data_IF_025549298086
#
_entry.id   IF_025549298086
#
_cell.length_a   1.000
_cell.length_b   1.000
_cell.length_c   1.000
_cell.angle_alpha   90.00
_cell.angle_beta   90.00
_cell.angle_gamma   90.00
#
_symmetry.space_group_name_H-M   'P 1'
#
loop_
_entity.id
_entity.type
_entity.pdbx_description
1 polymer ?
#
# COMPACT_ATOMS: atom_id res chain seq x y z
N UNK A 1 -22.94 5.72 -3.80
CA UNK A 1 -22.34 4.25 -2.89
C UNK A 1 -21.37 4.22 -2.61
N UNK A 2 -20.95 3.42 -0.86
CA UNK A 2 -19.79 3.05 -0.53
C UNK A 2 -19.73 2.00 -0.43
N UNK A 3 -18.53 0.85 -1.01
CA UNK A 3 -18.32 0.33 -0.92
C UNK A 3 -16.97 -0.33 -0.20
N UNK A 4 -16.69 -1.89 0.39
CA UNK A 4 -15.90 -2.19 1.32
C UNK A 4 -15.49 -3.82 0.95
N UNK A 5 -14.48 -4.05 0.15
CA UNK A 5 -14.19 -5.17 0.43
C UNK A 5 -13.13 -6.07 1.29
N UNK A 6 -13.22 -6.98 1.52
CA UNK A 6 -12.16 -7.70 2.60
C UNK A 6 -11.74 -8.93 1.95
N UNK A 7 -10.48 -9.31 2.36
CA UNK A 7 -9.28 -10.40 1.71
C UNK A 7 -8.89 -11.29 2.99
N UNK A 8 -8.76 -11.84 2.41
CA UNK A 8 -7.85 -13.19 3.55
C UNK A 8 -8.29 -14.24 3.53
N UNK A 9 -7.53 -15.24 4.04
CA UNK A 9 -7.79 -16.53 4.77
C UNK A 9 -8.07 -16.43 5.78
N UNK A 10 -9.46 -16.85 6.35
CA UNK A 10 -9.99 -16.66 7.34
C UNK A 10 -10.13 -18.25 8.36
N UNK A 11 -10.63 -18.22 9.83
CA UNK A 11 -10.50 -19.54 10.15
C UNK A 11 -11.59 -20.77 9.90
N UNK A 12 -11.19 -22.00 9.14
CA UNK A 12 -11.75 -22.45 8.28
C UNK A 12 -11.10 -22.58 7.21
N UNK A 13 -10.44 -21.91 6.71
CA UNK A 13 -9.99 -21.89 5.26
C UNK A 13 -8.49 -22.55 5.58
N UNK A 14 -7.64 -23.63 4.72
CA UNK A 14 -6.21 -24.31 4.70
C UNK A 14 -5.07 -23.62 5.10
N UNK A 15 -5.44 -22.04 4.90
CA UNK A 15 -3.99 -21.25 5.02
C UNK A 15 -4.46 -20.45 5.77
N UNK A 16 -4.98 -19.90 6.79
CA UNK A 16 -5.87 -19.35 7.89
C UNK A 16 -5.13 -18.41 8.90
N UNK A 17 -4.67 -17.12 8.52
CA UNK A 17 -4.02 -16.20 9.32
C UNK A 17 -4.60 -14.62 9.28
N UNK A 18 -5.72 -14.78 10.52
CA UNK A 18 -6.18 -13.98 10.83
C UNK A 18 -5.28 -12.32 10.34
N UNK A 19 -3.80 -12.06 11.22
CA UNK A 19 -3.33 -11.12 10.98
C UNK A 19 -3.06 -10.59 9.39
N UNK A 20 -3.25 -11.74 8.74
CA UNK A 20 -3.43 -11.47 7.36
C UNK A 20 -4.95 -10.90 6.08
N UNK A 21 -6.11 -11.02 6.62
CA UNK A 21 -7.19 -10.87 6.34
C UNK A 21 -7.67 -9.35 6.91
N UNK A 22 -7.84 -8.40 6.48
CA UNK A 22 -8.65 -7.04 6.32
C UNK A 22 -9.04 -6.65 5.56
N UNK A 23 -9.71 -5.28 5.08
CA UNK A 23 -9.78 -4.53 3.91
C UNK A 23 -8.77 -4.66 3.41
N UNK A 24 -8.81 -4.55 2.10
CA UNK A 24 -8.55 -4.18 0.77
C UNK A 24 -8.59 -3.58 -0.17
N UNK A 25 -9.73 -2.59 -0.59
CA UNK A 25 -10.54 -1.90 -1.11
C UNK A 25 -11.69 -0.94 -0.15
N UNK A 26 -11.57 -0.05 -0.80
CA UNK A 26 -12.54 0.68 0.38
C UNK A 26 -12.73 2.15 -0.25
N UNK A 27 -14.10 2.73 -1.01
CA UNK A 27 -14.48 4.10 -1.74
C UNK A 27 -15.69 3.90 -2.11
N UNK A 28 -16.20 5.00 -2.33
CA UNK A 28 -17.43 5.54 -3.49
C UNK A 28 -17.24 4.65 -4.78
N UNK A 29 -17.90 4.22 -5.16
CA UNK A 29 -18.45 3.93 -6.30
C UNK A 29 -18.48 5.29 -7.07
N UNK A 30 -17.51 5.51 -8.19
CA UNK A 30 -17.70 6.43 -8.87
C UNK A 30 -18.17 6.21 -9.94
N UNK A 31 -17.95 5.03 -11.13
CA UNK A 31 -18.63 4.92 -12.22
C UNK A 31 -18.86 2.92 -12.05
N UNK A 32 -19.72 2.32 -12.72
CA UNK A 32 -20.14 1.02 -12.88
C UNK A 32 -20.70 0.85 -14.34
N UNK A 33 -19.52 -0.40 -15.31
CA UNK A 33 -20.09 -0.67 -16.19
C UNK A 33 -20.73 -2.11 -16.20
N UNK A 34 -21.14 -2.61 -17.64
CA UNK A 34 -21.51 -3.88 -17.45
C UNK A 34 -20.45 -3.84 -18.68
N UNK A 35 -20.24 -5.22 -18.81
CA UNK A 35 -19.38 -5.82 -20.14
C UNK A 35 -20.15 -7.49 -20.33
N UNK A 36 -20.21 -7.76 -21.56
CA UNK A 36 -20.76 -9.38 -22.00
C UNK A 36 -19.60 -9.76 -23.08
N UNK A 37 -19.39 -11.01 -22.72
CA UNK A 37 -19.06 -11.86 -24.12
C UNK A 37 -19.42 -13.20 -24.20
N UNK A 38 -20.00 -13.26 -24.42
CA UNK A 38 -21.11 -14.91 -24.46
C UNK A 38 -21.58 -14.72 -23.64
N UNK A 39 -21.62 -15.41 -22.68
CA UNK A 39 -22.31 -15.63 -21.66
C UNK A 39 -21.97 -15.56 -20.41
N UNK A 40 -20.58 -14.71 -20.44
CA UNK A 40 -20.08 -14.34 -19.33
C UNK A 40 -20.15 -12.58 -19.21
N UNK A 41 -20.88 -12.35 -17.62
CA UNK A 41 -21.25 -11.07 -17.97
C UNK A 41 -19.90 -10.46 -16.71
N UNK A 42 -19.87 -9.29 -16.78
CA UNK A 42 -18.77 -8.50 -15.86
C UNK A 42 -19.44 -7.55 -15.35
N UNK A 43 -19.23 -7.29 -14.22
CA UNK A 43 -19.57 -5.58 -13.16
C UNK A 43 -18.02 -4.95 -12.96
N UNK A 44 -17.68 -4.00 -13.65
CA UNK A 44 -16.60 -3.11 -13.54
C UNK A 44 -17.47 -1.87 -12.90
N UNK A 45 -16.47 -1.96 -11.45
CA UNK A 45 -16.72 -0.72 -10.35
C UNK A 45 -15.44 0.18 -10.34
N UNK A 46 -15.25 0.97 -10.59
CA UNK A 46 -14.09 2.30 -10.28
C UNK A 46 -14.67 3.40 -8.98
N UNK A 47 -13.58 2.64 -8.24
CA UNK A 47 -13.58 3.50 -6.88
C UNK A 47 -13.45 4.67 -6.45
N UNK A 48 -13.53 5.56 -6.33
CA UNK A 48 -12.92 6.96 -5.76
C UNK A 48 -12.79 6.92 -4.25
N UNK A 49 -11.64 6.74 -3.58
CA UNK A 49 -10.94 6.37 -2.34
C UNK A 49 -11.79 8.18 -1.64
N UNK A 50 -11.56 9.24 -2.33
CA UNK A 50 -11.57 10.68 -1.78
C UNK A 50 -13.27 10.86 -1.31
N UNK A 51 -13.44 11.01 -0.14
CA UNK A 51 -14.62 11.47 0.58
C UNK A 51 -15.22 12.78 -0.31
N UNK A 52 -14.45 13.80 -0.40
CA UNK A 52 -14.59 15.21 -0.61
C UNK A 52 -14.12 15.35 -2.21
N UNK A 53 -14.91 15.87 -2.79
CA UNK A 53 -14.19 16.36 -4.46
C UNK A 53 -14.46 17.95 -4.30
N UNK A 54 -13.62 18.54 -5.68
CA UNK A 54 -14.21 20.05 -6.07
C UNK A 54 -15.69 20.56 -6.05
N UNK A 55 -16.42 19.36 -6.58
CA UNK A 55 -18.14 19.99 -6.29
C UNK A 55 -18.61 19.62 -5.30
N UNK A 56 -18.46 18.74 -3.78
CA UNK A 56 -18.52 18.23 -2.93
C UNK A 56 -17.15 18.52 -1.81
N UNK A 57 -16.94 19.58 -1.64
CA UNK A 57 -15.65 20.24 -0.94
C UNK A 57 -16.46 19.67 0.52
N UNK A 58 -14.98 19.49 1.13
CA UNK A 58 -14.87 19.46 2.83
C UNK A 58 -14.44 20.61 3.27
N UNK A 59 -14.98 20.70 4.58
CA UNK A 59 -14.04 21.49 5.26
C UNK A 59 -13.12 21.64 6.37
N UNK A 60 -11.73 21.25 5.46
CA UNK A 60 -10.24 20.85 5.67
C UNK A 60 -9.70 21.63 6.24
N UNK A 61 -9.63 22.32 7.96
CA UNK A 61 -9.33 23.38 8.48
C UNK A 61 -7.50 23.03 9.02
N UNK A 62 -6.66 23.05 8.44
CA UNK A 62 -5.13 22.82 9.06
C UNK A 62 -4.89 24.43 9.63
N UNK A 63 -4.74 24.09 11.32
CA UNK A 63 -4.37 25.24 12.35
C UNK A 63 -3.45 24.84 12.56
N UNK A 64 -2.16 25.10 11.93
CA UNK A 64 -1.09 24.54 12.34
C UNK A 64 -0.71 26.20 13.54
N UNK A 65 -0.02 26.00 14.78
CA UNK A 65 0.20 26.85 15.70
C UNK A 65 1.37 26.88 15.51
N UNK A 66 2.02 28.12 16.05
CA UNK A 66 3.71 28.27 16.17
C UNK A 66 4.11 27.16 17.55
N UNK A 67 5.30 26.27 17.42
CA UNK A 67 5.43 25.28 18.71
C UNK A 67 4.75 23.94 18.63
N UNK A 68 3.73 23.95 17.80
CA UNK A 68 2.97 22.24 18.00
C UNK A 68 3.45 21.63 16.90
N UNK A 69 3.86 20.41 17.01
CA UNK A 69 4.34 19.09 15.90
C UNK A 69 3.02 18.90 15.09
N UNK A 70 3.24 19.35 13.86
CA UNK A 70 2.59 19.05 12.49
C UNK A 70 1.71 17.73 12.93
N UNK A 71 1.93 16.66 13.08
CA UNK A 71 1.62 15.02 13.67
C UNK A 71 0.07 15.26 14.48
N UNK A 72 0.05 16.58 15.35
CA UNK A 72 -0.78 16.24 16.29
C UNK A 72 -2.05 17.42 15.62
N UNK A 73 -1.67 18.65 14.73
CA UNK A 73 -1.94 19.19 14.01
C UNK A 73 -3.33 18.52 13.26
N UNK A 74 -2.49 17.62 12.54
CA UNK A 74 -3.12 16.93 11.28
C UNK A 74 -4.14 15.69 12.04
N UNK A 75 -3.47 15.02 13.44
CA UNK A 75 -4.72 14.47 13.82
C UNK A 75 -5.75 15.24 13.87
N UNK A 76 -6.07 16.71 14.66
CA UNK A 76 -7.24 17.15 14.55
C UNK A 76 -7.63 17.82 13.84
N UNK A 77 -7.14 18.22 12.52
CA UNK A 77 -7.27 18.63 11.09
C UNK A 77 -8.48 17.15 10.50
N UNK A 78 -7.87 16.24 10.69
CA UNK A 78 -8.42 14.93 9.63
C UNK A 78 -9.83 14.13 10.76
N UNK A 79 -9.23 14.86 12.32
CA UNK A 79 -10.63 13.92 12.85
C UNK A 79 -11.60 14.51 12.89
N UNK A 80 -11.16 15.88 12.38
CA UNK A 80 -13.03 16.33 11.84
C UNK A 80 -13.52 16.48 10.86
N UNK A 81 -12.37 16.53 9.87
CA UNK A 81 -12.77 16.48 8.52
C UNK A 81 -13.35 15.28 8.41
N UNK A 82 -12.94 14.27 8.86
CA UNK A 82 -12.99 12.96 8.36
C UNK A 82 -13.35 11.91 10.11
N UNK A 83 -14.40 12.33 10.46
CA UNK A 83 -15.04 11.77 11.51
C UNK A 83 -15.31 9.66 11.79
N UNK A 84 -15.17 9.41 10.27
CA UNK A 84 -15.36 7.97 10.54
C UNK A 84 -14.35 7.28 9.56
N UNK A 85 -13.22 8.27 9.41
CA UNK A 85 -11.97 7.71 8.26
C UNK A 85 -10.92 7.51 9.66
N UNK A 86 -10.46 6.47 9.86
CA UNK A 86 -9.03 6.76 10.94
C UNK A 86 -8.25 7.41 10.03
N UNK A 87 -7.32 7.99 10.85
CA UNK A 87 -5.99 8.24 10.19
C UNK A 87 -4.63 7.65 11.04
N UNK A 88 -4.14 7.73 10.00
CA UNK A 88 -2.26 6.85 10.37
C UNK A 88 -1.29 8.18 9.98
N UNK A 89 -0.79 8.79 11.18
CA UNK A 89 0.36 9.72 11.18
C UNK A 89 1.46 9.41 11.34
N UNK A 90 2.46 9.02 10.09
CA UNK A 90 3.92 8.50 10.49
C UNK A 90 4.75 9.81 9.81
N UNK A 91 4.83 10.30 10.44
CA UNK A 91 5.82 11.98 10.05
C UNK A 91 6.49 11.90 11.68
N UNK A 92 8.17 12.59 11.18
CA UNK A 92 8.88 12.75 12.30
C UNK A 92 8.24 14.20 13.19
N UNK A 93 8.37 13.85 14.49
CA UNK A 93 8.16 14.66 15.55
C UNK A 93 8.86 16.18 15.50
N UNK A 94 9.75 16.15 14.60
CA UNK A 94 10.61 17.90 13.95
C UNK A 94 9.61 18.35 13.18
N UNK A 95 8.59 18.17 12.95
CA UNK A 95 7.96 19.05 11.98
C UNK A 95 7.57 19.60 13.07
N UNK A 96 7.92 20.89 13.64
CA UNK A 96 7.02 22.03 14.17
C UNK A 96 7.80 23.76 13.60
N UNK A 97 6.92 24.32 13.37
CA UNK A 97 7.43 25.82 13.14
C UNK A 97 6.95 26.88 13.87
N UNK A 98 7.65 27.65 13.72
CA UNK A 98 7.58 28.80 14.87
C UNK A 98 6.95 30.25 14.50
N UNK A 99 5.82 30.15 13.18
CA UNK A 99 4.72 30.81 13.58
C UNK A 99 3.69 29.96 13.09
N UNK A 100 2.74 30.85 13.20
CA UNK A 100 1.18 30.43 12.92
C UNK A 100 0.71 30.32 11.32
N UNK A 101 0.60 29.02 10.92
CA UNK A 101 0.23 28.74 9.82
C UNK A 101 -1.26 27.85 10.05
N UNK A 102 -1.99 28.76 8.43
CA UNK A 102 -3.39 28.63 8.78
C UNK A 102 -3.97 28.03 7.44
N UNK A 103 -4.90 26.84 7.22
CA UNK A 103 -4.91 26.71 5.74
C UNK A 103 -6.18 25.77 5.65
N UNK A 104 -7.05 26.60 4.33
CA UNK A 104 -8.71 26.01 4.44
C UNK A 104 -8.25 25.35 3.32
N UNK A 105 -8.65 23.59 3.15
CA UNK A 105 -8.42 23.03 1.88
C UNK A 105 -10.05 22.43 1.85
N UNK A 106 -10.07 22.45 0.43
CA UNK A 106 -11.56 21.62 0.05
C UNK A 106 -11.35 20.37 -0.13
N UNK A 107 -10.55 19.69 -0.48
CA UNK A 107 -10.25 18.63 -0.81
C UNK A 107 -9.13 17.84 0.20
N UNK A 108 -8.76 16.80 -0.19
CA UNK A 108 -7.72 15.88 0.64
C UNK A 108 -6.52 16.22 -0.43
N UNK A 109 -6.59 16.60 -1.95
CA UNK A 109 -5.26 16.66 -2.91
C UNK A 109 -5.00 18.25 -2.24
N UNK A 110 -5.65 19.04 -1.90
CA UNK A 110 -5.30 20.52 -1.75
C UNK A 110 -4.49 20.67 -0.82
N UNK A 111 -5.00 19.84 0.55
CA UNK A 111 -4.27 19.55 1.53
C UNK A 111 -2.90 19.08 1.28
N UNK A 112 -2.44 17.53 0.51
CA UNK A 112 -1.91 17.19 -0.37
C UNK A 112 -0.85 17.96 -0.68
N UNK A 113 -0.88 18.95 -1.53
CA UNK A 113 -0.24 19.87 -2.08
C UNK A 113 0.21 21.22 -1.56
N UNK A 114 -0.35 21.70 -0.35
CA UNK A 114 0.02 22.60 0.99
C UNK A 114 0.61 21.77 1.52
N UNK A 115 0.94 20.24 1.98
CA UNK A 115 2.08 19.93 2.92
C UNK A 115 3.21 19.89 2.51
N UNK A 116 3.22 19.09 1.41
CA UNK A 116 4.45 19.04 0.52
C UNK A 116 5.39 20.69 0.48
N UNK A 117 4.44 21.58 -0.13
CA UNK A 117 4.59 23.14 -0.64
C UNK A 117 5.11 23.64 1.03
N UNK A 118 4.74 23.25 1.55
CA UNK A 118 4.87 23.94 3.49
C UNK A 118 6.79 23.43 4.00
N UNK A 119 6.41 21.52 3.84
CA UNK A 119 7.22 20.87 4.60
C UNK A 119 8.53 20.64 3.81
N UNK A 120 8.74 20.37 2.52
CA UNK A 120 9.43 20.30 1.76
C UNK A 120 11.00 21.21 1.66
N UNK A 121 12.01 20.44 2.20
CA UNK A 121 13.20 20.96 2.12
C UNK A 121 13.89 22.03 3.45
N UNK A 122 12.42 22.46 4.61
CA UNK A 122 11.91 23.24 5.82
C UNK A 122 12.42 22.69 6.42
N UNK A 123 12.52 21.48 7.08
CA UNK A 123 12.52 21.06 8.13
C UNK A 123 13.51 19.89 8.77
N UNK A 124 13.88 19.23 7.61
CA UNK A 124 14.90 18.08 7.86
C UNK A 124 15.97 18.20 7.11
N UNK A 125 15.88 19.48 5.94
CA UNK A 125 17.00 19.53 5.49
C UNK A 125 16.60 19.75 3.67
N UNK A 126 17.63 19.95 2.77
CA UNK A 126 17.40 20.42 1.24
C UNK A 126 16.51 18.86 0.37
N UNK A 127 16.99 18.13 1.11
CA UNK A 127 16.59 16.57 0.61
C UNK A 127 15.33 16.22 1.18
N UNK A 128 15.10 16.71 2.42
CA UNK A 128 13.56 16.66 2.44
C UNK A 128 12.33 16.71 1.24
N UNK A 129 12.00 14.94 1.19
CA UNK A 129 10.51 15.14 0.50
C UNK A 129 9.54 15.75 0.89
N UNK A 130 9.44 15.80 1.91
CA UNK A 130 7.85 16.48 2.47
C UNK A 130 6.99 15.29 2.58
N UNK A 131 6.46 15.92 3.51
CA UNK A 131 4.90 14.70 4.13
C UNK A 131 4.01 14.85 2.61
N UNK A 132 3.81 13.43 2.80
CA UNK A 132 2.70 13.15 1.78
C UNK A 132 0.91 12.35 2.51
N UNK A 133 0.12 12.42 2.10
CA UNK A 133 -0.92 12.31 2.76
C UNK A 133 -1.64 11.08 1.41
N UNK A 134 -2.59 10.34 1.79
CA UNK A 134 -3.03 9.14 0.69
C UNK A 134 -4.01 8.53 1.69
N UNK A 135 -4.85 7.87 0.63
CA UNK A 135 -6.42 6.91 1.51
C UNK A 135 -5.99 5.20 0.57
N UNK A 136 -5.47 4.81 1.73
CA UNK A 136 -5.70 3.99 1.46
C UNK A 136 -6.24 2.30 2.70
N UNK A 137 -6.98 1.48 2.21
CA UNK A 137 -7.86 0.60 2.76
C UNK A 137 -8.72 0.91 3.39
N UNK A 138 -9.63 2.06 3.04
CA UNK A 138 -10.29 2.73 4.21
C UNK A 138 -9.98 3.43 5.61
N UNK A 139 -8.75 3.90 5.62
CA UNK A 139 -8.10 4.94 6.05
C UNK A 139 -7.20 6.05 5.17
N UNK A 140 -7.09 7.19 5.87
CA UNK A 140 -6.01 8.29 5.97
C UNK A 140 -4.92 8.08 6.16
N UNK A 141 -3.25 7.96 5.19
CA UNK A 141 -2.43 7.43 5.56
C UNK A 141 -1.46 8.49 5.41
N UNK A 142 -0.91 9.05 6.10
CA UNK A 142 0.42 10.40 6.30
C UNK A 142 1.54 9.90 6.41
N UNK A 143 2.53 10.07 5.97
CA UNK A 143 3.88 9.61 5.58
C UNK A 143 4.70 10.53 5.28
N UNK A 144 6.32 10.70 5.53
CA UNK A 144 7.35 11.29 5.53
C UNK A 144 8.32 10.33 4.92
N UNK A 145 9.84 11.13 4.54
CA UNK A 145 10.89 10.22 4.14
C UNK A 145 11.20 9.62 5.58
N UNK A 146 11.09 10.18 6.48
CA UNK A 146 11.42 9.28 7.99
C UNK A 146 10.87 7.83 8.43
N UNK A 147 9.40 7.78 7.47
CA UNK A 147 8.35 6.50 7.97
C UNK A 147 9.36 4.91 7.72
N UNK A 148 9.37 4.20 8.21
CA UNK A 148 9.29 3.20 7.64
C UNK A 148 8.55 2.34 7.84
N UNK A 149 8.15 1.77 6.35
CA UNK A 149 7.22 1.03 6.24
C UNK A 149 7.03 -0.39 7.11
N UNK A 150 5.79 -0.55 7.12
CA UNK A 150 5.50 -2.02 7.99
C UNK A 150 6.57 -3.08 7.19
N UNK A 151 7.63 -3.95 7.76
CA UNK A 151 8.25 -5.19 7.10
C UNK A 151 7.06 -6.43 7.26
N UNK A 152 6.89 -7.14 6.10
CA UNK A 152 6.03 -8.45 6.13
C UNK A 152 6.90 -8.97 5.78
N UNK A 153 7.27 -10.40 6.81
CA UNK A 153 7.81 -11.26 6.82
C UNK A 153 6.49 -12.26 5.95
N UNK A 154 7.24 -13.16 4.65
CA UNK A 154 6.34 -14.48 4.25
C UNK A 154 7.11 -15.39 4.65
N UNK A 155 5.93 -16.35 4.87
CA UNK A 155 6.12 -17.75 4.80
C UNK A 155 6.25 -18.06 3.44
N UNK A 156 6.82 -19.60 3.28
CA UNK A 156 6.76 -20.12 2.03
C UNK A 156 5.61 -20.49 1.86
N UNK A 157 4.26 -21.05 2.89
CA UNK A 157 3.19 -21.29 2.84
C UNK A 157 2.15 -20.10 1.92
N UNK A 158 2.55 -19.00 2.27
CA UNK A 158 2.21 -17.59 1.52
C UNK A 158 2.23 -17.63 -0.15
N UNK A 159 3.00 -18.27 -0.78
CA UNK A 159 3.43 -18.56 -2.11
C UNK A 159 2.33 -19.48 -2.74
N UNK A 160 1.25 -18.77 -3.82
CA UNK A 160 0.97 -19.19 -4.89
C UNK A 160 2.02 -19.56 -6.15
N UNK A 161 2.25 -20.11 -6.09
CA UNK A 161 3.44 -20.46 -7.68
C UNK A 161 4.88 -19.69 -6.70
N UNK A 162 5.96 -19.29 -8.27
CA UNK A 162 7.26 -19.01 -7.94
C UNK A 162 7.27 -18.13 -7.81
N UNK A 163 8.27 -17.04 -7.39
CA UNK A 163 8.19 -15.62 -7.54
C UNK A 163 9.40 -15.29 -9.15
N UNK A 164 8.44 -13.97 -9.50
CA UNK A 164 9.41 -14.22 -11.44
C UNK A 164 9.96 -12.73 -11.52
N UNK A 165 11.06 -12.70 -12.38
CA UNK A 165 11.67 -11.16 -12.44
C UNK A 165 10.94 -11.32 -13.86
N UNK A 166 9.75 -10.05 -14.10
CA UNK A 166 9.40 -10.08 -14.81
C UNK A 166 9.88 -8.19 -15.66
N UNK A 167 10.93 -7.59 -14.80
CA UNK A 167 11.91 -6.52 -15.39
C UNK A 167 13.24 -6.38 -14.42
N UNK A 168 14.11 -5.81 -14.99
CA UNK A 168 15.19 -5.26 -14.27
C UNK A 168 14.61 -4.85 -13.15
N UNK A 169 15.11 -5.60 -12.14
CA UNK A 169 15.30 -5.00 -10.49
C UNK A 169 13.83 -5.04 -10.02
N UNK A 170 12.89 -5.67 -10.60
CA UNK A 170 11.36 -5.96 -10.32
C UNK A 170 10.99 -7.20 -10.26
N UNK A 171 10.27 -7.53 -9.37
CA UNK A 171 10.10 -9.04 -8.75
C UNK A 171 8.15 -9.55 -8.74
N UNK A 172 7.89 -10.18 -9.62
CA UNK A 172 6.21 -10.40 -9.23
C UNK A 172 6.41 -11.71 -8.28
N UNK A 173 6.02 -11.57 -6.91
CA UNK A 173 5.06 -12.09 -6.37
C UNK A 173 3.59 -12.35 -6.32
N UNK A 174 3.33 -13.67 -6.30
CA UNK A 174 1.98 -14.41 -6.06
C UNK A 174 1.76 -14.78 -4.91
N UNK A 175 0.50 -14.47 -4.34
CA UNK A 175 0.45 -14.95 -2.57
C UNK A 175 -1.11 -15.51 -2.66
N UNK A 176 -1.73 -16.09 -1.06
CA UNK A 176 -2.58 -16.41 -1.21
C UNK A 176 -2.89 -14.70 -0.62
N UNK A 177 -4.39 -14.49 -0.85
CA UNK A 177 -4.81 -13.13 -0.40
C UNK A 177 -4.66 -12.50 0.85
N UNK A 178 -4.09 -11.11 0.70
CA UNK A 178 -3.29 -10.66 1.43
C UNK A 178 -3.84 -8.92 1.58
N UNK A 179 -4.55 -8.81 3.04
CA UNK A 179 -4.87 -7.87 3.36
C UNK A 179 -3.54 -6.70 3.99
N UNK A 180 -2.63 -6.88 4.57
CA UNK A 180 -1.66 -6.71 5.06
C UNK A 180 -0.39 -6.12 4.50
N UNK A 181 -0.87 -6.65 3.43
CA UNK A 181 0.11 -5.89 2.31
C UNK A 181 -0.20 -4.96 1.41
N UNK A 182 0.52 -3.58 1.56
CA UNK A 182 0.09 -2.36 0.48
C UNK A 182 0.87 -1.46 -0.23
N UNK A 183 0.36 -0.76 -0.73
CA UNK A 183 2.07 0.34 -1.86
C UNK A 183 2.67 0.36 -0.36
N UNK A 184 4.24 0.68 -1.03
CA UNK A 184 5.24 0.61 -0.41
C UNK A 184 5.62 -0.41 1.03
N UNK A 185 4.53 -1.03 1.34
CA UNK A 185 4.83 -1.98 1.95
C UNK A 185 6.22 -2.84 2.26
N UNK A 186 7.17 -3.29 2.64
CA UNK A 186 8.69 -3.97 2.53
C UNK A 186 7.87 -5.84 2.63
N UNK A 187 8.08 -6.04 2.07
CA UNK A 187 8.56 -7.46 1.70
C UNK A 187 9.63 -8.68 2.25
N UNK A 188 9.79 -9.27 3.51
CA UNK A 188 10.79 -10.14 3.80
C UNK A 188 10.95 -11.15 3.24
N UNK A 189 11.62 -12.03 1.95
CA UNK A 189 11.57 -13.05 2.29
C UNK A 189 11.76 -14.01 2.95
N UNK A 190 11.11 -15.46 2.68
CA UNK A 190 11.62 -16.26 3.60
C UNK A 190 12.64 -16.89 3.42
N UNK A 191 13.17 -17.43 4.56
CA UNK A 191 14.86 -17.68 4.85
C UNK A 191 15.35 -19.40 4.75
N UNK A 192 16.30 -20.37 4.57
CA UNK A 192 16.08 -21.01 4.71
C UNK A 192 15.40 -22.53 3.75
N UNK A 193 14.60 -22.09 2.76
CA UNK A 193 14.34 -22.61 1.69
C UNK A 193 14.66 -23.41 1.02
N UNK A 194 16.56 -23.50 0.99
CA UNK A 194 17.21 -24.49 -0.04
C UNK A 194 17.14 -25.72 -0.69
N UNK A 195 16.40 -26.56 0.33
CA UNK A 195 16.42 -27.45 0.41
C UNK A 195 15.09 -28.23 0.39
N UNK A 196 13.95 -27.48 0.50
CA UNK A 196 13.00 -27.98 0.39
C UNK A 196 12.11 -28.15 -1.06
N UNK A 197 11.60 -29.54 -0.96
CA UNK A 197 10.88 -29.86 -2.34
C UNK A 197 9.72 -28.92 -2.86
N UNK A 198 9.84 -28.70 -4.56
CA UNK A 198 9.30 -27.86 -4.95
C UNK A 198 9.58 -26.69 -5.36
N UNK A 199 10.67 -26.45 -4.69
CA UNK A 199 11.65 -24.89 -5.23
C UNK A 199 12.54 -25.73 -6.19
N UNK A 200 12.13 -24.38 -7.20
CA UNK A 200 13.25 -24.65 -8.35
C UNK A 200 14.28 -23.97 -8.41
N UNK A 201 15.51 -24.05 -8.65
CA UNK A 201 16.66 -23.15 -8.51
C UNK A 201 17.01 -22.68 -9.60
N UNK A 202 17.48 -21.56 -9.71
CA UNK A 202 18.15 -21.75 -11.00
C UNK A 202 19.53 -22.04 -11.43
N UNK A 203 19.84 -22.95 -11.94
CA UNK A 203 20.79 -23.59 -12.22
C UNK A 203 22.37 -22.59 -13.07
N UNK A 204 23.60 -22.99 -12.12
CA UNK A 204 24.86 -22.58 -12.31
C UNK A 204 25.08 -22.22 -13.93
N UNK A 205 24.85 -23.20 -14.85
CA UNK A 205 24.55 -23.35 -16.23
C UNK A 205 23.40 -22.36 -17.04
N UNK A 206 22.34 -21.84 -16.00
CA UNK A 206 21.50 -20.94 -17.06
C UNK A 206 22.23 -19.12 -16.80
N UNK A 207 23.65 -19.21 -16.82
CA UNK A 207 24.08 -17.68 -16.60
C UNK A 207 23.50 -16.32 -16.06
N UNK A 208 22.70 -16.59 -14.98
CA UNK A 208 21.84 -15.37 -13.88
C UNK A 208 22.95 -15.08 -13.34
N UNK A 209 23.15 -13.34 -13.72
CA UNK A 209 24.18 -12.51 -12.60
C UNK A 209 23.87 -13.20 -11.31
N UNK A 210 25.21 -12.86 -10.76
CA UNK A 210 25.43 -13.39 -9.73
C UNK A 210 24.58 -12.89 -8.62
N UNK A 211 23.52 -12.18 -8.29
CA UNK A 211 22.67 -11.19 -7.76
C UNK A 211 21.59 -12.16 -7.56
N UNK A 212 21.02 -13.02 -8.98
CA UNK A 212 19.68 -13.68 -8.89
C UNK A 212 19.72 -14.66 -8.43
N UNK A 213 21.13 -15.32 -8.03
CA UNK A 213 21.15 -16.55 -7.07
C UNK A 213 20.13 -16.83 -5.80
N UNK A 214 20.35 -15.18 -4.86
CA UNK A 214 19.65 -15.29 -3.70
C UNK A 214 18.98 -14.64 -3.93
N UNK A 215 18.46 -13.44 -4.87
CA UNK A 215 17.18 -12.64 -4.79
C UNK A 215 15.60 -13.12 -5.21
N UNK A 216 15.99 -14.41 -6.29
CA UNK A 216 14.12 -14.56 -6.35
C UNK A 216 13.69 -15.80 -4.98
N UNK A 217 14.42 -15.38 -3.60
CA UNK A 217 13.72 -16.44 -2.39
C UNK A 217 14.54 -15.90 -1.22
N UNK A 218 15.32 -15.01 -1.18
CA UNK A 218 16.13 -14.53 -0.05
C UNK A 218 15.97 -12.81 -0.04
N UNK A 219 15.91 -11.79 0.57
CA UNK A 219 16.15 -10.68 0.37
C UNK A 219 14.56 -10.06 0.78
N UNK A 220 15.24 -8.13 0.87
CA UNK A 220 13.98 -7.32 1.03
C UNK A 220 13.64 -6.71 -0.08
N UNK A 221 12.17 -6.28 -0.27
CA UNK A 221 11.66 -5.94 -1.57
C UNK A 221 10.52 -4.65 -1.72
N UNK A 222 10.70 -3.85 -2.22
CA UNK A 222 9.38 -2.88 -1.97
C UNK A 222 8.34 -2.92 -2.92
N UNK A 223 6.92 -2.95 -2.51
CA UNK A 223 5.66 -2.97 -2.84
C UNK A 223 5.62 -1.81 -3.52
N UNK A 224 5.65 -1.89 -5.36
CA UNK A 224 5.61 -1.03 -5.91
C UNK A 224 4.40 -1.02 -6.91
N UNK A 225 3.91 -2.09 -6.89
CA UNK A 225 2.03 -2.45 -7.73
C UNK A 225 1.89 -3.66 -6.88
N UNK A 226 0.33 -3.36 -6.80
CA UNK A 226 -0.38 -4.35 -5.66
C UNK A 226 -1.55 -4.52 -6.49
N UNK A 227 -2.00 -5.84 -6.92
CA UNK A 227 -3.70 -6.44 -7.37
C UNK A 227 -4.11 -7.34 -6.83
N UNK A 228 -4.92 -7.51 -6.45
CA UNK A 228 -6.13 -8.70 -5.89
C UNK A 228 -7.03 -9.30 -7.08
N UNK A 229 -6.78 -10.46 -6.79
CA UNK A 229 -7.76 -11.01 -8.00
C UNK A 229 -8.73 -12.64 -7.26
N UNK A 230 -9.97 -11.70 -7.17
CA UNK A 230 -10.62 -13.05 -6.97
C UNK A 230 -11.31 -13.39 -7.74
N UNK A 231 -11.26 -15.17 -8.27
CA UNK A 231 -11.93 -15.37 -8.79
C UNK A 231 -12.59 -16.52 -8.79
N UNK A 232 -13.74 -16.90 -8.56
CA UNK A 232 -14.86 -18.34 -7.92
C UNK A 232 -14.63 -19.70 -8.88
N UNK A 233 -14.24 -19.40 -10.45
CA UNK A 233 -14.48 -20.59 -11.15
C UNK A 233 -12.84 -20.63 -12.20
N UNK A 234 -11.97 -20.57 -11.49
CA UNK A 234 -10.18 -20.49 -12.03
C UNK A 234 -10.15 -22.00 -12.01
N UNK A 235 -9.76 -22.38 -12.96
CA UNK A 235 -9.15 -23.53 -13.11
C UNK A 235 -7.98 -23.64 -12.65
N UNK A 236 -7.15 -23.10 -12.76
CA UNK A 236 -5.73 -22.99 -12.32
C UNK A 236 -5.15 -22.56 -11.12
N UNK A 237 -6.43 -22.84 -9.81
CA UNK A 237 -5.78 -22.28 -8.62
C UNK A 237 -5.16 -21.13 -8.06
N UNK A 238 -5.24 -20.04 -9.24
CA UNK A 238 -4.52 -18.79 -9.33
C UNK A 238 -5.35 -17.38 -8.81
N UNK A 239 -6.09 -18.31 -8.49
CA UNK A 239 -7.71 -17.27 -7.41
C UNK A 239 -7.66 -16.69 -6.31
N UNK A 240 -7.82 -15.64 -5.34
CA UNK A 240 -7.98 -15.81 -4.30
C UNK A 240 -6.70 -14.97 -4.04
N UNK A 241 -5.87 -14.31 -4.91
CA UNK A 241 -4.45 -14.24 -4.65
C UNK A 241 -4.43 -12.40 -4.38
N UNK A 242 -3.27 -12.11 -3.64
CA UNK A 242 -2.18 -10.78 -3.95
C UNK A 242 -1.17 -11.13 -4.98
N UNK A 243 -1.55 -10.39 -5.89
CA UNK A 243 0.03 -10.17 -6.54
C UNK A 243 0.80 -8.88 -6.76
N UNK A 244 1.53 -8.65 -6.23
CA UNK A 244 2.45 -7.81 -5.83
C UNK A 244 3.92 -7.83 -6.77
N UNK A 245 4.15 -6.02 -7.82
CA UNK A 245 5.53 -6.32 -8.21
C UNK A 245 6.46 -5.54 -7.45
N UNK A 246 7.61 -5.95 -6.89
CA UNK A 246 8.17 -5.55 -6.00
C UNK A 246 9.44 -5.35 -6.45
N UNK A 247 10.11 -3.61 -5.90
CA UNK A 247 11.25 -3.49 -6.31
C UNK A 247 12.58 -3.96 -5.44
N UNK A 248 13.49 -4.25 -5.92
CA UNK A 248 14.73 -4.52 -4.98
C UNK A 248 15.09 -2.94 -4.50
N UNK A 249 15.18 -3.32 -3.25
CA UNK A 249 15.80 -1.89 -2.44
C UNK A 249 17.10 -1.87 -2.29
N UNK A 250 17.62 -0.49 -3.19
CA UNK A 250 19.00 -0.03 -2.76
C UNK A 250 19.68 -0.70 -1.08
N UNK A 251 20.60 -1.31 -1.02
CA UNK A 251 21.33 -1.69 0.55
C UNK A 251 21.68 -0.09 0.53
N UNK A 252 21.19 0.23 1.35
CA UNK A 252 21.87 1.71 2.41
C UNK A 252 23.56 1.35 2.43
#
# INVERSE_FOLDING_TARGET
MNLTMKGGMQAGLPLANPKQAGVIAAGQVWQSFGNWEGTEMTLDLVLNPALYTLDEPGNIVLNWTAGMPLAQTLKQTLSVAYPTMPALINISDKLVQTHDEVHRCSTLEQLAQLLVEVTQGNFLGSDYAGVQITIQAGQIVVYDSTYKPNTVQLAFTDFVGQPTWIAPNVMQVKLVMRADIQLGSELLMPQGLQNTPGIVLTSSSSLPSSLKYKSAFQGRFSVIELRHIGNFRALDGASWATIANCAVMSNG
#
